data_IF_691036912307
#
_entry.id   IF_691036912307
#
_cell.length_a   1.000
_cell.length_b   1.000
_cell.length_c   1.000
_cell.angle_alpha   90.00
_cell.angle_beta   90.00
_cell.angle_gamma   90.00
#
_symmetry.space_group_name_H-M   'P 1'
#
loop_
_entity.id
_entity.type
_entity.pdbx_description
1 polymer ?
#
# COMPACT_ATOMS: atom_id res chain seq x y z
N UNK A 1 -1.49 20.47 -26.72
CA UNK A 1 -1.28 19.62 -25.70
C UNK A 1 -1.28 19.76 -24.36
N UNK A 2 -2.72 19.00 -23.87
CA UNK A 2 -3.32 19.22 -22.82
C UNK A 2 -4.24 17.78 -22.78
N UNK A 3 -4.10 16.55 -23.01
CA UNK A 3 -5.05 15.32 -22.72
C UNK A 3 -4.53 14.20 -22.73
N UNK A 4 -3.31 13.80 -21.77
CA UNK A 4 -2.91 13.12 -21.57
C UNK A 4 -2.53 12.06 -20.67
N UNK A 5 -3.34 12.40 -19.58
CA UNK A 5 -3.00 12.29 -18.27
C UNK A 5 -4.35 11.09 -17.30
N UNK A 6 -5.43 11.47 -18.24
CA UNK A 6 -7.10 10.77 -17.86
C UNK A 6 -7.15 9.39 -18.09
N UNK A 7 -5.77 8.67 -17.38
CA UNK A 7 -6.09 7.28 -17.53
C UNK A 7 -5.57 6.17 -17.01
N UNK A 8 -5.69 6.83 -15.14
CA UNK A 8 -5.27 6.03 -13.61
C UNK A 8 -7.10 5.94 -13.37
N UNK A 9 -7.84 4.49 -14.09
CA UNK A 9 -8.51 4.18 -13.51
C UNK A 9 -8.26 2.84 -12.69
N UNK A 10 -7.88 3.41 -11.49
CA UNK A 10 -7.71 2.49 -10.12
C UNK A 10 -8.96 2.05 -9.85
N UNK A 11 -9.42 1.14 -10.64
CA UNK A 11 -10.65 0.47 -9.98
C UNK A 11 -10.34 0.15 -8.44
N UNK A 12 -11.32 0.04 -7.26
CA UNK A 12 -11.53 0.38 -6.29
C UNK A 12 -11.30 -1.22 -6.44
N UNK A 13 -10.71 -1.93 -5.62
CA UNK A 13 -9.95 -3.25 -5.91
C UNK A 13 -11.23 -4.33 -4.84
N UNK A 14 -12.18 -4.13 -5.58
CA UNK A 14 -13.19 -5.21 -5.09
C UNK A 14 -12.30 -6.65 -4.79
N UNK A 15 -12.23 -7.04 -3.38
CA UNK A 15 -11.18 -8.20 -3.36
C UNK A 15 -12.40 -9.48 -3.53
N UNK A 16 -12.13 -9.55 -5.09
CA UNK A 16 -12.49 -10.95 -5.88
C UNK A 16 -11.71 -12.24 -5.14
N UNK A 17 -12.02 -12.77 -4.07
CA UNK A 17 -10.89 -14.01 -4.06
C UNK A 17 -10.76 -15.01 -5.17
N UNK A 18 -10.25 -14.65 -6.07
CA UNK A 18 -9.45 -15.64 -6.77
C UNK A 18 -7.99 -15.85 -6.35
N UNK A 19 -8.00 -16.60 -5.15
CA UNK A 19 -6.93 -17.51 -4.79
C UNK A 19 -6.64 -18.82 -5.77
N UNK A 20 -5.80 -18.40 -6.87
CA UNK A 20 -5.70 -19.23 -7.72
C UNK A 20 -4.51 -19.45 -8.68
N UNK A 21 -3.78 -18.38 -8.13
CA UNK A 21 -2.94 -18.15 -9.60
C UNK A 21 -1.53 -19.60 -9.02
N UNK A 22 -1.66 -20.77 -9.73
CA UNK A 22 -0.70 -21.44 -9.63
C UNK A 22 0.99 -20.70 -9.27
N UNK A 23 1.12 -20.71 -8.51
CA UNK A 23 2.48 -20.65 -8.03
C UNK A 23 3.43 -21.67 -7.59
N UNK A 24 5.54 -21.17 -8.08
CA UNK A 24 6.01 -22.44 -8.38
C UNK A 24 6.32 -22.60 -6.84
N UNK A 25 7.11 -24.15 -6.58
CA UNK A 25 7.32 -24.38 -4.65
C UNK A 25 8.21 -23.77 -4.41
N UNK A 26 9.47 -23.13 -5.59
CA UNK A 26 9.91 -22.09 -5.44
C UNK A 26 9.56 -20.74 -5.00
N UNK A 27 8.62 -20.22 -5.69
CA UNK A 27 7.68 -18.88 -5.12
C UNK A 27 7.11 -18.87 -3.69
N UNK A 28 6.86 -20.10 -3.77
CA UNK A 28 6.35 -20.48 -1.92
C UNK A 28 6.62 -20.58 -1.10
N UNK A 29 8.28 -20.86 -0.97
CA UNK A 29 9.26 -21.13 -0.61
C UNK A 29 10.05 -19.76 0.10
N UNK A 30 10.22 -18.99 -1.25
CA UNK A 30 10.45 -17.25 -0.79
C UNK A 30 9.60 -16.72 -0.19
N UNK A 31 7.78 -16.63 -0.52
CA UNK A 31 6.94 -15.72 0.56
C UNK A 31 7.31 -16.29 1.84
N UNK A 32 7.24 -17.61 1.76
CA UNK A 32 7.76 -18.21 3.29
C UNK A 32 8.52 -17.91 4.67
N UNK A 33 9.49 -17.75 3.35
CA UNK A 33 11.18 -17.59 4.20
C UNK A 33 11.11 -15.60 4.16
N UNK A 34 9.95 -15.16 4.28
CA UNK A 34 10.31 -13.57 4.37
C UNK A 34 10.53 -13.12 5.39
N UNK A 35 11.81 -12.17 5.67
CA UNK A 35 12.08 -11.97 6.99
C UNK A 35 11.06 -10.99 7.54
N UNK A 36 11.52 -10.28 9.14
CA UNK A 36 10.67 -9.02 9.56
C UNK A 36 11.06 -8.24 8.36
N UNK A 37 9.93 -6.85 8.23
CA UNK A 37 10.70 -5.96 7.19
C UNK A 37 10.08 -4.34 7.99
N UNK A 38 11.10 -3.71 7.90
CA UNK A 38 10.25 -2.08 8.45
C UNK A 38 10.84 -1.46 7.04
N UNK A 39 9.46 -1.01 6.12
CA UNK A 39 9.65 -0.19 5.52
C UNK A 39 9.57 1.34 5.93
N UNK A 40 10.15 1.84 5.00
CA UNK A 40 10.18 3.77 4.47
C UNK A 40 9.49 4.27 3.36
N UNK A 41 8.82 5.22 3.09
CA UNK A 41 8.27 5.41 1.51
C UNK A 41 8.62 6.81 1.66
N UNK A 42 8.11 7.66 0.54
CA UNK A 42 7.47 8.74 -0.23
C UNK A 42 7.26 8.79 -1.42
N UNK A 43 6.30 9.56 -1.68
CA UNK A 43 5.46 9.82 -2.69
C UNK A 43 4.91 11.05 -3.49
N UNK A 44 3.69 10.57 -3.49
CA UNK A 44 2.67 11.91 -3.49
C UNK A 44 1.22 11.49 -3.14
N UNK A 45 0.37 12.07 -2.77
CA UNK A 45 -0.93 11.88 -1.95
C UNK A 45 -1.86 12.32 -2.74
N UNK A 46 -3.06 12.17 -2.74
CA UNK A 46 -3.82 12.30 -4.27
C UNK A 46 -3.86 13.35 -5.91
N UNK A 47 -3.17 12.36 -6.15
CA UNK A 47 -2.86 12.25 -7.16
C UNK A 47 -4.30 12.08 -8.43
N UNK A 48 -5.20 11.82 -8.16
CA UNK A 48 -6.60 11.73 -8.88
C UNK A 48 -7.40 12.82 -8.98
N UNK A 49 -7.11 13.77 -8.05
CA UNK A 49 -8.03 15.07 -8.33
C UNK A 49 -6.90 16.22 -8.24
N UNK A 50 -6.57 16.57 -9.41
CA UNK A 50 -5.70 17.27 -10.21
C UNK A 50 -4.32 18.36 -9.57
N UNK A 51 -3.40 18.16 -10.27
CA UNK A 51 -2.21 18.99 -9.57
C UNK A 51 -2.21 19.79 -8.41
N UNK A 52 -3.05 20.44 -8.39
CA UNK A 52 -3.31 21.08 -7.14
C UNK A 52 -3.59 20.95 -5.72
N UNK A 53 -3.54 19.88 -5.61
CA UNK A 53 -3.86 19.14 -4.46
C UNK A 53 -2.52 17.88 -3.76
N UNK A 54 -2.13 17.98 -4.80
CA UNK A 54 -0.95 16.83 -4.90
C UNK A 54 0.52 17.38 -3.33
N UNK A 55 0.16 16.78 -2.09
CA UNK A 55 1.09 16.90 -1.52
C UNK A 55 2.36 15.57 -1.09
N UNK A 56 3.63 15.92 -0.62
CA UNK A 56 4.24 14.76 -0.46
C UNK A 56 3.69 13.91 0.77
N UNK A 57 3.86 12.29 0.23
CA UNK A 57 3.52 11.26 1.21
C UNK A 57 5.16 10.98 2.15
N UNK A 58 4.81 10.53 3.02
CA UNK A 58 5.46 9.68 3.74
C UNK A 58 5.08 8.44 4.56
N UNK A 59 5.68 7.40 4.26
CA UNK A 59 4.90 6.23 4.73
C UNK A 59 5.70 5.37 5.49
N UNK A 60 5.35 4.89 6.77
CA UNK A 60 6.77 3.56 7.76
C UNK A 60 5.37 2.76 8.54
N UNK A 61 6.66 1.86 8.32
CA UNK A 61 5.19 0.30 8.41
C UNK A 61 6.88 -0.87 8.75
N UNK A 62 5.67 -1.80 9.28
CA UNK A 62 6.10 -3.00 9.90
C UNK A 62 5.76 -4.33 9.86
N UNK A 63 5.88 -5.74 9.28
CA UNK A 63 5.78 -6.54 8.83
C UNK A 63 6.67 -7.63 9.77
N UNK A 64 5.63 -8.46 9.97
CA UNK A 64 7.02 -9.44 11.26
C UNK A 64 6.76 -10.52 10.44
N UNK A 65 8.10 -11.09 10.76
CA UNK A 65 8.18 -12.73 9.88
C UNK A 65 7.39 -13.86 9.83
N UNK A 66 6.35 -13.76 10.98
CA UNK A 66 5.30 -14.94 11.08
C UNK A 66 3.79 -14.70 10.26
N UNK A 67 3.59 -15.92 9.78
CA UNK A 67 2.15 -15.78 8.96
C UNK A 67 1.16 -16.31 9.65
N UNK A 68 -0.26 -15.94 9.20
CA UNK A 68 -1.24 -16.25 9.68
C UNK A 68 -2.00 -17.62 9.00
N UNK A 69 -2.43 -17.67 7.85
CA UNK A 69 -2.50 -18.61 6.75
C UNK A 69 -2.29 -18.01 5.49
N UNK A 70 -1.88 -18.64 4.42
CA UNK A 70 -1.56 -18.52 3.25
C UNK A 70 -0.63 -17.45 3.05
N UNK A 71 0.30 -17.55 3.67
CA UNK A 71 1.31 -16.20 3.56
C UNK A 71 0.85 -14.64 3.84
N UNK A 72 -0.19 -14.64 4.63
CA UNK A 72 -0.69 -13.37 4.79
C UNK A 72 0.13 -13.23 6.59
N UNK A 73 0.62 -11.75 6.44
CA UNK A 73 1.19 -11.33 7.25
C UNK A 73 0.81 -10.08 8.10
N UNK A 74 0.46 -9.69 9.84
CA UNK A 74 -0.11 -9.26 10.05
C UNK A 74 0.76 -7.53 9.44
N UNK A 75 0.51 -6.57 9.61
CA UNK A 75 0.85 -5.67 9.28
C UNK A 75 0.69 -3.95 10.32
N UNK A 76 1.55 -2.98 10.40
CA UNK A 76 0.98 -1.57 11.03
C UNK A 76 1.89 -0.76 10.30
N UNK A 77 0.98 0.40 10.28
CA UNK A 77 1.71 1.78 9.55
C UNK A 77 1.57 3.23 10.30
N UNK A 78 1.89 3.72 9.66
CA UNK A 78 1.58 5.53 9.99
C UNK A 78 2.10 5.71 8.41
N UNK A 79 1.32 6.97 7.94
CA UNK A 79 1.42 7.94 6.87
C UNK A 79 1.05 9.04 7.15
N UNK A 80 2.02 10.45 7.11
CA UNK A 80 1.87 11.87 6.80
C UNK A 80 2.48 12.40 5.92
N UNK A 81 1.60 13.19 5.26
CA UNK A 81 1.35 14.28 4.35
C UNK A 81 2.63 15.62 4.62
N UNK A 82 2.65 16.36 3.65
CA UNK A 82 3.31 17.98 3.60
C UNK A 82 1.41 19.10 4.04
N UNK A 83 0.35 18.45 4.07
CA UNK A 83 -0.49 19.26 4.21
C UNK A 83 -1.30 18.79 5.61
N UNK A 84 -0.15 17.95 6.55
CA UNK A 84 -0.54 17.50 8.13
C UNK A 84 -1.60 16.54 8.50
N UNK A 85 -1.79 15.89 7.07
CA UNK A 85 -2.69 14.91 7.27
C UNK A 85 -1.56 13.58 8.13
N UNK A 86 -2.38 12.84 8.84
CA UNK A 86 -2.32 11.61 9.66
C UNK A 86 -2.73 10.57 9.52
N UNK A 87 -1.98 9.29 9.01
CA UNK A 87 -3.05 8.08 8.85
C UNK A 87 -1.98 6.76 9.51
N UNK A 88 -2.95 6.70 10.80
CA UNK A 88 -2.55 5.43 11.60
C UNK A 88 -3.02 4.11 11.38
N UNK A 89 -2.76 2.45 10.64
CA UNK A 89 -3.45 1.88 10.15
C UNK A 89 -2.75 0.23 10.83
N UNK A 90 -3.16 -0.67 11.21
CA UNK A 90 -3.06 -2.09 10.83
C UNK A 90 -3.73 -2.45 9.76
N UNK A 91 -3.25 -3.49 9.45
CA UNK A 91 -3.71 -4.59 8.44
C UNK A 91 -2.76 -6.12 7.86
N UNK A 92 -3.26 -6.14 6.34
CA UNK A 92 -2.55 -7.55 6.67
C UNK A 92 -1.90 -7.50 5.12
N UNK A 93 -0.60 -8.50 4.64
CA UNK A 93 -0.08 -8.32 3.80
C UNK A 93 0.37 -9.38 3.05
N UNK A 94 0.53 -9.41 2.02
CA UNK A 94 0.90 -10.54 1.19
C UNK A 94 2.25 -10.20 0.62
N UNK A 95 3.22 -11.06 0.24
CA UNK A 95 4.46 -10.87 -0.69
C UNK A 95 4.13 -11.83 -1.68
N UNK A 96 4.18 -11.62 -2.95
CA UNK A 96 4.35 -13.17 -3.98
C UNK A 96 5.59 -12.49 -5.23
N UNK A 97 6.24 -13.79 -5.13
CA UNK A 97 7.51 -13.77 -5.59
C UNK A 97 7.03 -14.22 -7.45
N UNK A 98 7.07 -13.11 -8.46
CA UNK A 98 6.46 -13.36 -10.13
C UNK A 98 8.45 -14.23 -10.52
N UNK A 99 9.59 -13.91 -9.82
CA UNK A 99 10.70 -14.49 -10.41
C UNK A 99 11.46 -14.35 -8.98
N UNK A 100 12.64 -15.30 -8.98
CA UNK A 100 13.54 -14.72 -7.82
C UNK A 100 13.52 -13.92 -7.41
N UNK A 101 13.59 -12.39 -8.32
CA UNK A 101 13.84 -11.09 -7.39
C UNK A 101 12.98 -10.24 -7.62
N UNK A 102 12.29 -10.59 -8.49
CA UNK A 102 10.62 -9.99 -8.95
C UNK A 102 9.47 -10.16 -8.11
N UNK A 103 9.12 -8.96 -7.00
CA UNK A 103 8.46 -9.21 -6.17
C UNK A 103 6.93 -8.30 -6.59
N UNK A 104 5.58 -8.79 -6.19
CA UNK A 104 4.43 -8.05 -6.15
C UNK A 104 3.98 -8.15 -4.65
N UNK A 105 3.65 -7.45 -3.88
CA UNK A 105 2.98 -6.78 -2.68
C UNK A 105 1.54 -6.52 -2.58
N UNK A 106 1.15 -7.58 -1.76
CA UNK A 106 -0.58 -6.79 -1.53
C UNK A 106 -0.58 -6.10 -0.20
N UNK A 107 -1.20 -5.51 -0.14
CA UNK A 107 -1.91 -5.33 1.37
C UNK A 107 -2.98 -4.44 1.55
N UNK A 108 -3.83 -4.56 2.51
CA UNK A 108 -5.06 -4.27 3.20
C UNK A 108 -4.90 -3.61 4.38
N UNK A 109 -5.39 -2.53 4.44
CA UNK A 109 -5.38 -2.24 6.28
C UNK A 109 -7.11 -1.31 6.14
N UNK A 110 -7.01 -1.21 7.81
CA UNK A 110 -7.78 -0.12 8.40
C UNK A 110 -7.54 0.66 9.30
N UNK A 111 -7.38 1.77 9.06
CA UNK A 111 -7.11 2.54 10.48
C UNK A 111 -8.07 4.30 10.51
N UNK A 112 -6.94 5.22 11.67
CA UNK A 112 -7.89 6.12 11.98
C UNK A 112 -7.15 7.35 11.08
N UNK A 113 -7.28 8.22 10.05
CA UNK A 113 -7.12 9.24 9.63
C UNK A 113 -7.31 10.68 10.60
N UNK A 114 -6.73 11.29 10.23
CA UNK A 114 -6.54 12.66 10.75
C UNK A 114 -5.98 14.06 9.73
N UNK A 115 -7.25 15.06 9.24
CA UNK A 115 -6.90 15.39 8.17
C UNK A 115 -5.81 16.39 8.09
N UNK A 116 -5.70 16.99 9.27
CA UNK A 116 -5.09 18.43 9.24
C UNK A 116 -5.36 19.40 7.96
N UNK A 117 -4.93 19.98 7.02
CA UNK A 117 -4.94 21.08 6.03
C UNK A 117 -5.00 19.90 4.81
N UNK A 118 -5.12 18.77 4.75
CA UNK A 118 -5.16 18.07 3.70
C UNK A 118 -7.03 17.77 3.10
N UNK A 119 -7.13 16.90 2.55
CA UNK A 119 -8.22 16.46 1.66
C UNK A 119 -9.26 15.70 2.70
N UNK A 120 -10.40 16.24 3.34
CA UNK A 120 -11.44 15.77 3.97
C UNK A 120 -11.99 14.48 3.48
N UNK A 121 -11.79 13.41 4.42
CA UNK A 121 -12.44 12.13 3.67
C UNK A 121 -13.72 12.40 4.39
N UNK A 122 -14.79 12.87 5.26
CA UNK A 122 -15.54 12.57 5.42
C UNK A 122 -15.80 12.07 7.20
N UNK A 123 -14.74 11.35 7.19
CA UNK A 123 -14.58 10.56 8.57
C UNK A 123 -12.95 10.38 9.11
N UNK A 124 -12.97 9.86 10.16
CA UNK A 124 -11.61 9.65 10.73
C UNK A 124 -11.71 7.90 10.70
N UNK A 125 -12.21 7.20 10.54
CA UNK A 125 -11.92 5.58 9.92
C UNK A 125 -12.36 5.66 8.76
N UNK A 126 -11.10 5.07 8.21
CA UNK A 126 -10.48 4.56 6.63
C UNK A 126 -10.45 3.10 5.91
N UNK A 127 -10.19 2.96 4.56
CA UNK A 127 -9.93 1.21 4.57
C UNK A 127 -8.73 1.89 3.44
N UNK A 128 -7.18 1.02 3.73
CA UNK A 128 -6.54 1.37 2.89
C UNK A 128 -6.10 0.41 1.66
N UNK A 129 -5.81 0.36 0.32
CA UNK A 129 -5.43 -1.26 -0.11
C UNK A 129 -4.28 -0.53 -0.88
N UNK A 130 -3.27 -1.22 -1.05
CA UNK A 130 -2.23 -1.09 -1.53
C UNK A 130 -1.99 -2.60 -2.39
N UNK A 131 -1.25 -1.86 -3.36
CA UNK A 131 -0.36 -2.94 -4.39
C UNK A 131 1.17 -2.17 -4.42
N UNK A 132 1.78 -2.99 -4.67
CA UNK A 132 3.53 -2.77 -4.92
C UNK A 132 4.10 -3.98 -6.36
N UNK A 133 4.95 -3.03 -6.87
CA UNK A 133 5.75 -4.05 -7.53
C UNK A 133 7.24 -3.63 -7.26
N UNK A 134 8.22 -4.19 -7.04
CA UNK A 134 9.64 -4.36 -6.73
C UNK A 134 10.33 -5.45 -6.95
N UNK A 135 11.96 -5.12 -7.02
CA UNK A 135 12.84 -5.50 -6.51
C UNK A 135 13.75 -6.24 -5.34
N UNK A 136 13.40 -7.70 -5.02
CA UNK A 136 14.01 -7.87 -3.69
C UNK A 136 15.32 -8.66 -3.87
N UNK A 137 16.57 -7.92 -2.97
CA UNK A 137 18.04 -8.48 -3.16
C UNK A 137 17.99 -9.80 -2.50
N UNK A 138 19.15 -10.22 -2.44
CA UNK A 138 19.59 -11.65 -2.02
C UNK A 138 19.81 -11.34 -0.47
N UNK A 139 19.82 -10.08 0.30
CA UNK A 139 19.72 -9.75 1.67
C UNK A 139 18.15 -9.97 2.22
N UNK A 140 17.35 -10.06 1.23
CA UNK A 140 16.26 -9.61 1.52
C UNK A 140 14.86 -8.14 2.04
N UNK A 141 16.48 -7.55 1.79
CA UNK A 141 15.56 -6.12 1.05
C UNK A 141 14.62 -5.59 -0.19
N UNK A 142 14.06 -4.93 -0.12
CA UNK A 142 13.48 -4.76 -1.65
C UNK A 142 13.14 -3.22 -1.84
N UNK A 143 13.22 -2.75 -2.86
CA UNK A 143 12.81 -1.59 -3.40
C UNK A 143 11.25 -1.78 -4.49
N UNK A 144 10.33 -1.16 -3.97
CA UNK A 144 9.44 -1.19 -5.04
C UNK A 144 8.79 0.20 -5.31
N UNK A 145 8.04 -0.04 -6.36
CA UNK A 145 6.95 1.05 -6.72
C UNK A 145 5.49 0.83 -5.81
N UNK A 146 4.44 2.12 -5.38
CA UNK A 146 3.44 1.43 -4.68
C UNK A 146 2.80 2.56 -5.40
N UNK A 147 1.20 1.98 -5.56
CA UNK A 147 -0.16 2.54 -5.63
C UNK A 147 -1.00 2.19 -4.36
N UNK A 148 -1.74 3.34 -3.42
CA UNK A 148 -2.30 2.76 -2.61
C UNK A 148 -3.50 4.12 -2.34
N UNK A 149 -4.50 3.23 -1.91
CA UNK A 149 -6.19 4.29 -1.95
C UNK A 149 -6.84 4.30 -0.77
N UNK A 150 -7.04 5.24 -0.22
CA UNK A 150 -7.96 5.67 0.93
C UNK A 150 -9.13 6.12 1.02
N UNK A 151 -9.96 5.59 1.15
CA UNK A 151 -11.68 5.44 1.51
C UNK A 151 -12.10 5.02 2.49
N UNK A 152 -13.37 5.27 2.82
CA UNK A 152 -14.55 4.74 3.51
C UNK A 152 -15.72 3.81 3.86
N UNK A 153 -15.42 3.55 2.09
CA UNK A 153 -16.68 2.79 1.77
C UNK A 153 -17.52 3.22 1.35
N UNK A 154 -18.08 4.55 1.63
CA UNK A 154 -19.67 5.46 1.63
C UNK A 154 -20.35 5.18 2.63
N UNK A 155 -19.18 4.96 4.26
CA UNK A 155 -19.42 4.59 5.29
C UNK A 155 -20.47 5.88 5.86
N UNK A 156 -19.87 6.81 5.40
CA UNK A 156 -20.00 8.42 5.42
C UNK A 156 -21.03 8.82 4.49
N UNK A 157 -21.34 10.12 4.58
CA UNK A 157 -21.96 11.20 3.95
C UNK A 157 -21.21 11.82 2.41
N UNK A 158 -19.85 11.66 3.13
CA UNK A 158 -18.78 11.69 2.39
C UNK A 158 -17.85 10.89 2.68
N UNK A 159 -17.24 10.46 1.11
CA UNK A 159 -16.11 9.73 0.48
C UNK A 159 -15.57 10.25 -0.62
N UNK A 160 -14.57 11.11 -0.86
CA UNK A 160 -13.47 11.60 -2.13
C UNK A 160 -13.06 10.67 -2.35
N UNK A 161 -12.40 9.93 -1.41
CA UNK A 161 -11.17 8.65 -1.88
C UNK A 161 -10.19 9.59 -1.86
N UNK A 162 -9.16 8.77 -1.68
CA UNK A 162 -7.80 9.69 -2.26
C UNK A 162 -6.55 8.46 -3.19
N UNK A 163 -5.94 9.02 -3.66
CA UNK A 163 -4.81 7.85 -4.15
C UNK A 163 -3.87 8.28 -4.31
N UNK A 164 -2.70 7.35 -3.79
CA UNK A 164 -0.84 7.47 -3.82
C UNK A 164 -0.39 6.70 -4.50
N UNK A 165 0.81 7.74 -5.14
CA UNK A 165 1.76 6.29 -5.77
C UNK A 165 3.21 7.42 -5.17
N UNK A 166 3.94 6.22 -5.06
CA UNK A 166 5.18 6.52 -4.49
C UNK A 166 6.55 5.57 -4.24
N UNK A 167 7.65 4.96 -3.96
CA UNK A 167 8.29 4.26 -3.77
C UNK A 167 9.00 4.01 -2.57
N UNK A 168 8.74 2.91 -1.96
CA UNK A 168 9.14 2.21 -0.92
C UNK A 168 10.55 1.42 -0.77
N UNK A 169 11.26 1.52 0.35
CA UNK A 169 12.50 1.08 0.53
C UNK A 169 12.05 0.11 1.56
N UNK A 170 12.38 -1.38 1.87
CA UNK A 170 11.72 -2.51 2.99
C UNK A 170 13.29 -2.65 3.16
N UNK A 171 13.40 -2.69 4.39
CA UNK A 171 14.80 -3.38 5.09
C UNK A 171 14.13 -4.65 5.80
N UNK A 172 15.01 -5.93 5.43
CA UNK A 172 14.71 -7.22 5.97
C UNK A 172 15.81 -7.32 7.73
N UNK A 173 15.26 -8.11 8.27
CA UNK A 173 16.22 -8.70 9.24
C UNK A 173 15.70 -9.74 9.69
#
# INVERSE_FOLDING_TARGET
MKHLLSGLAVAAMALTTTFGAATSASAESLAEAQPSQVYVGAGFFDISHSSEFASAAFDVGYIPDYNIVWEIRPLVGLMVNTDSAVYGHIGLSRTFFLTDNIVTRIQWGVGAYSQGNSIDLGQAFEFREQLEIGYQFDSGDMISAYVWHLSNADIADKNPGVNTAGIHYSFGF
#
